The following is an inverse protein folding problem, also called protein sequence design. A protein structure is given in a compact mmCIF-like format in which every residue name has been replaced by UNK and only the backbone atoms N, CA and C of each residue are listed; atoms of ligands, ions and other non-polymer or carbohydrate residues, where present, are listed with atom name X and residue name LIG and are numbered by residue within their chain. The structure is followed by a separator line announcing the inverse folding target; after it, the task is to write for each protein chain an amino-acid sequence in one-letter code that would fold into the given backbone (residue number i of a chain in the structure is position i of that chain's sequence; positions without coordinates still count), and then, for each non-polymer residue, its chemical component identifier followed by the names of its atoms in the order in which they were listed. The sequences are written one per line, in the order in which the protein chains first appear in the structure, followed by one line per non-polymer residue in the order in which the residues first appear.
data_IF_489242821077
#
_entry.id   IF_489242821077
#
_cell.length_a   1.000
_cell.length_b   1.000
_cell.length_c   1.000
_cell.angle_alpha   90.00
_cell.angle_beta   90.00
_cell.angle_gamma   90.00
#
_symmetry.space_group_name_H-M   'P 1'
#
loop_
_entity.id
_entity.type
_entity.pdbx_description
1 polymer ?
#
# COMPACT_ATOMS: atom_id res chain seq x y z
N UNK A 1 29.17 -16.49 15.14
CA UNK A 1 27.60 -16.72 14.80
C UNK A 1 27.60 -16.02 13.38
N UNK A 2 27.24 -16.51 12.04
CA UNK A 2 27.19 -16.45 10.92
C UNK A 2 25.83 -15.65 10.75
N UNK A 3 26.12 -13.79 10.62
CA UNK A 3 24.81 -12.84 9.97
C UNK A 3 24.61 -13.75 8.58
N UNK A 4 23.24 -14.40 8.64
CA UNK A 4 22.83 -14.77 7.07
C UNK A 4 22.64 -13.41 6.55
N UNK A 5 23.15 -12.81 5.60
CA UNK A 5 23.17 -11.63 4.63
C UNK A 5 21.44 -12.18 3.96
N UNK A 6 20.71 -11.22 4.15
CA UNK A 6 19.76 -11.63 3.55
C UNK A 6 19.78 -10.36 2.57
N UNK A 7 19.80 -11.69 1.18
CA UNK A 7 19.88 -11.05 -0.31
C UNK A 7 18.49 -10.90 -0.70
N UNK A 8 18.30 -9.59 -1.07
CA UNK A 8 17.47 -9.27 -1.97
C UNK A 8 17.29 -9.90 -3.21
N UNK A 9 16.19 -11.10 -3.34
CA UNK A 9 15.85 -11.65 -5.26
C UNK A 9 15.51 -10.28 -5.96
N UNK A 10 16.68 -9.91 -6.62
CA UNK A 10 16.60 -8.67 -7.44
C UNK A 10 15.72 -9.17 -8.72
N UNK A 11 15.98 -9.85 -9.42
CA UNK A 11 15.98 -10.75 -10.69
C UNK A 11 13.81 -11.13 -9.72
N UNK A 12 13.98 -11.75 -8.99
CA UNK A 12 12.29 -11.96 -8.73
C UNK A 12 11.37 -10.82 -8.58
N UNK A 13 12.36 -9.89 -8.13
CA UNK A 13 11.80 -8.05 -7.96
C UNK A 13 11.85 -7.42 -9.20
N UNK A 14 12.35 -7.72 -10.09
CA UNK A 14 12.29 -6.81 -11.49
C UNK A 14 10.74 -8.06 -12.12
N UNK A 15 10.93 -9.48 -11.77
CA UNK A 15 9.76 -10.22 -12.71
C UNK A 15 8.56 -9.50 -12.15
N UNK A 16 7.93 -8.84 -10.94
CA UNK A 16 6.98 -8.23 -10.11
C UNK A 16 6.85 -7.30 -10.57
N UNK A 17 7.53 -6.36 -10.62
CA UNK A 17 7.77 -5.15 -11.26
C UNK A 17 7.13 -4.87 -13.15
N UNK A 18 7.98 -6.03 -13.65
CA UNK A 18 7.26 -6.29 -14.81
C UNK A 18 5.41 -6.46 -15.07
N UNK A 19 5.18 -7.29 -14.08
CA UNK A 19 3.76 -7.99 -14.08
C UNK A 19 2.52 -6.63 -13.57
N UNK A 20 3.43 -6.06 -12.87
CA UNK A 20 2.55 -4.69 -12.63
C UNK A 20 2.95 -3.70 -13.32
N UNK A 21 3.50 -3.71 -14.10
CA UNK A 21 3.40 -2.34 -15.35
C UNK A 21 2.61 -2.61 -16.47
N UNK A 22 2.86 -3.78 -16.49
CA UNK A 22 2.18 -4.85 -17.89
C UNK A 22 0.52 -5.14 -17.41
N UNK A 23 0.65 -5.93 -17.10
CA UNK A 23 -0.81 -6.91 -16.52
C UNK A 23 -1.67 -6.51 -15.29
N UNK A 24 -1.25 -5.55 -14.46
CA UNK A 24 -1.42 -4.74 -13.30
C UNK A 24 -1.91 -6.49 -12.34
N UNK A 25 -0.88 -7.37 -12.36
CA UNK A 25 -0.61 -7.75 -11.00
C UNK A 25 0.48 -7.69 -10.60
N UNK A 26 0.14 -7.31 -8.65
CA UNK A 26 0.76 -6.10 -7.77
C UNK A 26 0.67 -7.30 -6.85
N UNK A 27 -0.25 -8.48 -6.67
CA UNK A 27 -0.66 -9.14 -5.41
C UNK A 27 0.96 -9.48 -4.89
N UNK A 28 1.82 -10.22 -5.63
CA UNK A 28 2.75 -11.10 -5.10
C UNK A 28 3.84 -10.24 -5.02
N UNK A 29 3.93 -9.26 -5.98
CA UNK A 29 4.96 -8.26 -5.59
C UNK A 29 5.25 -7.92 -4.56
N UNK A 30 3.80 -6.66 -4.08
CA UNK A 30 3.99 -6.46 -2.72
C UNK A 30 3.98 -7.33 -1.35
N UNK A 31 3.58 -8.42 -1.45
CA UNK A 31 3.04 -9.66 -0.64
C UNK A 31 4.48 -9.69 -0.35
N UNK A 32 5.35 -10.17 -1.65
CA UNK A 32 6.63 -10.11 -1.59
C UNK A 32 7.91 -9.06 -0.34
N UNK A 33 7.43 -7.99 -0.27
CA UNK A 33 8.04 -6.84 0.06
C UNK A 33 7.58 -7.13 1.63
N UNK A 34 6.57 -7.43 1.78
CA UNK A 34 5.58 -7.20 3.36
C UNK A 34 6.49 -8.62 4.02
N UNK A 35 6.40 -9.88 3.26
CA UNK A 35 7.42 -10.87 4.04
C UNK A 35 8.88 -10.63 3.77
N UNK A 36 9.59 -9.79 3.46
CA UNK A 36 10.79 -9.28 3.13
C UNK A 36 10.43 -8.04 4.74
N UNK A 37 9.97 -7.54 4.54
CA UNK A 37 9.86 -6.29 5.92
C UNK A 37 10.08 -7.15 7.61
N UNK A 38 8.98 -7.95 7.00
CA UNK A 38 8.50 -9.15 8.70
C UNK A 38 9.76 -9.56 8.88
N UNK A 39 10.77 -10.34 8.05
CA UNK A 39 11.91 -10.64 8.39
C UNK A 39 13.19 -9.98 8.69
N UNK A 40 13.14 -8.89 8.61
CA UNK A 40 13.91 -8.22 9.31
C UNK A 40 13.26 -7.44 9.90
N UNK A 41 12.22 -6.72 10.36
CA UNK A 41 11.28 -6.34 11.76
C UNK A 41 11.52 -7.32 12.63
N UNK A 42 11.34 -8.78 12.86
CA UNK A 42 11.18 -9.72 13.65
C UNK A 42 12.82 -9.94 14.25
N UNK A 43 13.99 -9.29 13.88
CA UNK A 43 14.80 -9.54 14.52
C UNK A 43 15.42 -8.18 15.68
N UNK A 44 14.43 -6.81 15.50
CA UNK A 44 14.75 -5.95 16.03
C UNK A 44 13.55 -5.68 17.39
N UNK A 45 13.38 -6.10 18.26
CA UNK A 45 12.34 -5.53 18.98
C UNK A 45 12.05 -4.02 19.06
N UNK A 46 10.87 -3.58 18.87
CA UNK A 46 10.72 -2.79 19.04
C UNK A 46 10.37 -1.13 18.38
N UNK A 47 10.17 -1.86 17.05
CA UNK A 47 10.07 -0.03 16.51
C UNK A 47 8.61 -0.65 15.32
N UNK A 48 7.53 -0.81 15.91
CA UNK A 48 6.27 -0.97 15.18
C UNK A 48 5.68 0.57 14.52
N UNK A 49 6.31 1.43 13.79
CA UNK A 49 6.00 2.62 13.11
C UNK A 49 6.19 2.69 12.08
N UNK A 50 4.41 3.61 11.28
CA UNK A 50 4.37 3.64 9.84
C UNK A 50 5.49 4.00 9.28
N UNK A 51 6.36 4.88 9.85
CA UNK A 51 7.55 5.99 9.15
C UNK A 51 8.70 4.39 9.19
N UNK A 52 8.75 3.79 9.76
CA UNK A 52 9.92 2.23 9.68
C UNK A 52 10.13 1.69 7.95
N UNK A 53 7.90 1.40 8.19
CA UNK A 53 7.29 0.56 6.93
C UNK A 53 7.40 0.92 5.58
N UNK A 54 6.94 2.33 5.61
CA UNK A 54 7.26 3.47 4.71
C UNK A 54 8.50 3.72 4.25
N UNK A 55 9.90 3.67 5.12
CA UNK A 55 10.83 3.75 4.39
C UNK A 55 11.74 2.38 3.99
N UNK A 56 10.88 1.50 4.62
CA UNK A 56 11.63 -0.09 4.29
C UNK A 56 11.24 -0.18 2.63
N UNK A 57 9.41 -0.04 2.44
CA UNK A 57 8.88 0.14 0.94
C UNK A 57 9.65 0.81 -0.03
N UNK A 58 9.65 2.08 0.57
CA UNK A 58 10.21 3.05 -0.24
C UNK A 58 11.87 2.87 -0.83
N UNK A 59 12.73 1.76 0.11
CA UNK A 59 13.66 1.37 -0.58
C UNK A 59 13.72 0.37 -1.71
N UNK A 60 12.86 -0.17 -1.59
CA UNK A 60 12.34 -1.43 -2.51
C UNK A 60 11.55 -1.13 -3.62
N UNK A 61 10.26 -0.05 -3.26
CA UNK A 61 10.01 0.54 -4.59
C UNK A 61 10.91 1.06 -5.36
N UNK A 62 11.95 1.78 -4.90
CA UNK A 62 13.31 2.52 -6.07
C UNK A 62 13.70 1.60 -6.79
N UNK A 63 13.70 0.16 -6.13
CA UNK A 63 14.59 -0.83 -7.14
C UNK A 63 13.93 -1.31 -8.20
N UNK A 64 12.90 -0.27 -8.57
CA UNK A 64 11.86 -0.61 -9.97
C UNK A 64 12.72 0.29 -11.01
N UNK A 65 12.30 -0.42 -12.55
CA UNK A 65 12.65 0.69 -13.81
C UNK A 65 11.61 1.28 -14.42
N UNK A 66 10.17 1.21 -14.03
CA UNK A 66 9.14 1.08 -14.83
C UNK A 66 8.10 2.40 -14.15
N UNK A 67 8.77 2.48 -12.98
CA UNK A 67 8.06 3.71 -12.02
C UNK A 67 8.67 4.77 -11.65
N UNK A 68 8.73 5.70 -11.25
CA UNK A 68 8.71 7.42 -10.60
C UNK A 68 8.05 6.81 -8.90
N UNK A 69 8.73 6.12 -8.46
CA UNK A 69 8.04 6.44 -6.95
C UNK A 69 7.92 7.82 -6.57
N UNK A 70 6.86 7.77 -6.16
CA UNK A 70 6.81 9.81 -5.61
C UNK A 70 6.15 9.39 -4.11
N UNK A 71 6.72 9.66 -3.24
CA UNK A 71 6.52 9.61 -1.89
C UNK A 71 5.89 10.91 -1.19
N UNK A 72 4.59 10.63 -0.29
CA UNK A 72 4.32 11.50 0.46
C UNK A 72 3.35 12.57 -0.79
N UNK A 73 3.24 12.15 -1.77
CA UNK A 73 2.04 13.03 -2.51
C UNK A 73 0.76 13.60 -2.35
N UNK A 74 0.57 14.87 -2.48
CA UNK A 74 -0.36 16.38 -1.79
C UNK A 74 -1.64 15.40 -2.85
N UNK A 75 -2.17 15.42 -2.32
CA UNK A 75 -3.66 15.01 -3.41
C UNK A 75 -4.89 15.03 -2.44
N UNK A 76 -5.65 16.12 -2.85
CA UNK A 76 -6.93 15.98 -2.55
C UNK A 76 -6.94 16.54 -1.21
N UNK A 77 -5.95 17.64 -0.48
CA UNK A 77 -6.13 17.82 0.62
C UNK A 77 -5.36 16.64 2.18
N UNK A 78 -4.53 15.93 1.36
CA UNK A 78 -4.04 14.99 2.34
C UNK A 78 -2.82 14.52 1.17
N UNK A 79 -1.95 13.15 1.96
CA UNK A 79 -0.75 12.75 1.27
C UNK A 79 -1.16 11.13 1.32
N UNK A 80 -0.89 10.61 -0.11
CA UNK A 80 -0.72 9.28 -0.08
C UNK A 80 0.55 9.07 0.42
N UNK A 81 0.57 7.82 1.05
CA UNK A 81 2.19 7.10 1.03
C UNK A 81 3.10 6.94 -0.19
N UNK A 82 2.71 6.01 -1.34
CA UNK A 82 3.16 6.51 -2.42
C UNK A 82 2.38 6.61 -3.99
N UNK A 83 2.65 6.96 -4.77
CA UNK A 83 2.10 7.08 -6.27
C UNK A 83 3.11 6.48 -6.83
N UNK A 84 2.86 5.52 -7.53
CA UNK A 84 4.11 4.88 -8.64
C UNK A 84 3.50 5.30 -9.95
N UNK A 85 4.07 6.69 -10.58
CA UNK A 85 3.92 7.11 -11.66
C UNK A 85 4.47 6.89 -12.60
N UNK A 86 3.72 6.30 -13.70
CA UNK A 86 4.47 5.46 -15.09
C UNK A 86 5.31 6.30 -15.65
N UNK A 87 6.48 5.58 -15.76
CA UNK A 87 7.92 6.38 -16.23
C UNK A 87 7.66 6.03 -18.21
N UNK A 88 6.90 7.06 -18.77
CA UNK A 88 6.53 6.85 -20.20
C UNK A 88 7.61 7.33 -21.16
N UNK A 89 8.85 7.89 -20.51
CA UNK A 89 9.45 8.56 -21.40
C UNK A 89 10.56 7.03 -21.74
N UNK A 90 10.36 6.24 -20.65
CA UNK A 90 11.78 4.90 -20.84
C UNK A 90 10.52 3.35 -21.10
N UNK A 91 9.35 3.32 -20.51
CA UNK A 91 8.63 2.13 -20.88
C UNK A 91 7.27 2.61 -21.34
N UNK A 92 6.55 1.80 -21.60
CA UNK A 92 5.32 1.28 -21.93
C UNK A 92 3.87 1.06 -20.83
N UNK A 93 4.21 1.85 -19.57
CA UNK A 93 3.18 0.88 -18.67
C UNK A 93 2.06 0.98 -18.96
N UNK A 94 0.85 0.35 -18.51
CA UNK A 94 -0.04 0.22 -18.91
C UNK A 94 -0.80 0.55 -17.38
N UNK A 95 -0.11 0.31 -16.02
CA UNK A 95 -0.47 0.61 -14.97
C UNK A 95 0.03 1.19 -13.96
N UNK A 96 -0.48 1.93 -13.09
CA UNK A 96 -0.43 2.93 -12.24
C UNK A 96 -1.07 2.92 -10.51
N UNK A 97 -0.43 3.17 -9.63
CA UNK A 97 -1.04 2.87 -8.06
C UNK A 97 -0.63 4.01 -7.32
N UNK A 98 -1.65 3.53 -6.92
CA UNK A 98 -1.63 4.52 -5.14
C UNK A 98 -1.72 3.61 -3.79
N UNK A 99 -0.73 4.04 -2.95
CA UNK A 99 -0.49 2.71 -2.03
C UNK A 99 -0.72 3.58 -1.02
N UNK A 100 -1.39 2.77 -0.14
CA UNK A 100 -1.64 3.20 1.45
C UNK A 100 -0.96 2.18 2.38
N UNK A 101 -0.48 2.39 3.50
CA UNK A 101 0.44 1.71 4.47
C UNK A 101 -0.24 2.13 6.09
N UNK A 102 -0.77 1.16 6.91
CA UNK A 102 -1.54 1.34 7.68
C UNK A 102 -0.97 0.34 9.37
N UNK A 103 -0.26 0.76 9.91
CA UNK A 103 0.30 0.04 11.08
C UNK A 103 -0.84 0.12 12.32
N UNK A 104 -0.60 -0.79 13.05
CA UNK A 104 -0.91 -0.92 14.34
C UNK A 104 -0.37 -1.80 15.34
N UNK A 105 -0.08 -1.37 16.35
CA UNK A 105 0.60 -2.63 17.34
C UNK A 105 -0.38 -3.39 17.47
N UNK A 106 0.22 -5.06 17.73
CA UNK A 106 -0.14 -6.14 18.20
C UNK A 106 -1.35 -6.09 19.00
N UNK A 107 -1.00 -5.08 19.99
CA UNK A 107 -2.07 -4.72 20.82
C UNK A 107 -4.05 -4.13 20.20
N UNK A 108 -2.89 -2.78 19.96
CA UNK A 108 -4.08 -2.10 18.99
C UNK A 108 -4.86 -2.19 18.11
N UNK A 109 -4.15 -3.25 17.02
CA UNK A 109 -4.98 -4.27 16.05
C UNK A 109 -6.09 -4.45 16.68
N UNK A 110 -6.36 -5.33 18.08
CA UNK A 110 -7.16 -6.36 18.62
C UNK A 110 -8.50 -5.45 19.59
N UNK A 111 -7.53 -3.58 19.66
CA UNK A 111 -8.75 -3.01 20.44
C UNK A 111 -10.28 -2.88 20.25
N UNK A 112 -11.00 -3.08 21.59
CA UNK A 112 -12.31 -2.49 20.81
C UNK A 112 -12.43 -1.14 21.04
N UNK A 113 -13.24 -0.66 20.51
CA UNK A 113 -13.37 1.14 20.38
C UNK A 113 -15.09 1.41 21.34
N UNK A 114 -14.42 1.91 22.26
CA UNK A 114 -15.58 1.98 22.83
C UNK A 114 -17.24 3.15 22.76
N UNK A 115 -16.65 4.01 21.46
CA UNK A 115 -17.60 4.56 21.20
C UNK A 115 -18.08 4.76 19.65
N UNK A 116 -17.79 3.44 19.18
CA UNK A 116 -17.95 2.96 17.86
C UNK A 116 -18.39 1.85 17.81
N UNK A 117 -19.67 1.83 17.00
CA UNK A 117 -20.29 0.33 16.78
C UNK A 117 -20.60 -0.23 15.35
N UNK A 118 -20.72 -0.93 15.41
CA UNK A 118 -21.13 -1.37 14.11
C UNK A 118 -22.46 -1.60 13.50
N UNK A 119 -22.74 -1.54 12.19
CA UNK A 119 -23.96 -1.90 12.12
C UNK A 119 -25.18 -2.84 13.28
N UNK A 120 -24.39 -3.93 13.13
CA UNK A 120 -25.13 -5.25 14.26
C UNK A 120 -25.08 -4.34 15.66
N UNK A 121 -24.45 -3.32 16.01
CA UNK A 121 -23.99 -2.51 17.46
C UNK A 121 -23.26 -3.73 18.63
N UNK A 122 -22.50 -4.46 18.15
CA UNK A 122 -20.96 -4.68 18.54
C UNK A 122 -20.11 -3.73 18.23
N UNK A 123 -19.08 -3.39 19.52
CA UNK A 123 -18.45 -2.70 19.33
C UNK A 123 -17.16 -3.21 18.11
N UNK A 124 -16.97 -1.97 17.37
CA UNK A 124 -15.82 -1.62 16.34
C UNK A 124 -14.19 -2.01 16.68
N UNK A 125 -13.14 -3.27 16.05
CA UNK A 125 -12.21 -3.04 16.24
C UNK A 125 -11.30 -1.86 15.87
N UNK A 126 -9.93 -1.50 16.32
CA UNK A 126 -9.17 0.02 15.75
C UNK A 126 -8.48 -0.15 14.61
N UNK A 127 -8.58 -1.55 14.17
CA UNK A 127 -8.32 -2.14 13.12
C UNK A 127 -9.26 -2.12 11.71
N UNK A 128 -10.78 -2.25 12.37
CA UNK A 128 -11.75 -1.76 11.05
C UNK A 128 -11.81 -0.74 11.26
N UNK A 129 -12.10 0.13 12.17
CA UNK A 129 -12.37 1.56 11.86
C UNK A 129 -11.17 2.36 10.94
N UNK A 130 -9.80 1.93 11.54
CA UNK A 130 -8.47 2.22 10.76
C UNK A 130 -8.37 1.93 8.86
N UNK A 131 -9.49 0.40 8.67
CA UNK A 131 -9.60 -0.09 7.58
C UNK A 131 -10.28 1.19 6.95
N UNK A 132 -11.83 1.62 7.53
CA UNK A 132 -12.52 1.86 6.42
C UNK A 132 -12.21 3.72 6.02
N UNK A 133 -11.46 4.00 7.05
CA UNK A 133 -10.71 5.33 6.83
C UNK A 133 -9.80 5.33 5.74
N UNK A 134 -8.90 4.38 5.75
CA UNK A 134 -7.93 4.02 4.48
C UNK A 134 -8.91 3.87 3.53
N UNK A 135 -9.52 3.34 3.17
CA UNK A 135 -10.61 3.26 1.74
C UNK A 135 -11.55 4.38 1.57
N UNK A 136 -11.79 4.91 2.51
CA UNK A 136 -11.87 6.60 2.18
C UNK A 136 -11.28 7.54 1.32
N UNK A 137 -9.74 7.50 2.83
CA UNK A 137 -9.15 8.49 2.25
C UNK A 137 -8.43 8.23 0.84
N UNK A 138 -8.31 6.53 0.43
CA UNK A 138 -7.35 6.44 -1.09
C UNK A 138 -8.22 6.71 -2.20
N UNK A 139 -10.03 6.31 -1.86
CA UNK A 139 -10.96 7.27 -2.53
C UNK A 139 -10.69 8.34 -3.06
N UNK A 140 -10.44 8.86 -1.83
CA UNK A 140 -10.53 10.97 -2.35
C UNK A 140 -9.38 11.02 -2.96
N UNK A 141 -8.48 10.21 -2.59
CA UNK A 141 -6.96 10.85 -3.54
C UNK A 141 -7.11 10.58 -4.98
N UNK A 142 -7.63 9.03 -5.35
CA UNK A 142 -7.58 8.79 -6.60
C UNK A 142 -8.83 9.81 -7.26
N UNK A 143 -9.90 10.67 -6.78
CA UNK A 143 -10.78 11.57 -7.13
C UNK A 143 -10.03 13.06 -7.51
N UNK A 144 -8.88 13.28 -7.22
CA UNK A 144 -8.19 14.29 -7.10
C UNK A 144 -8.01 14.37 -8.71
N UNK A 145 -8.20 15.85 -9.45
CA UNK A 145 -8.09 16.47 -10.45
C UNK A 145 -6.85 15.87 -11.13
N UNK A 146 -6.17 16.09 -10.14
CA UNK A 146 -4.36 16.06 -10.88
C UNK A 146 -3.56 14.50 -10.94
N UNK A 147 -4.72 13.22 -10.14
CA UNK A 147 -4.28 11.87 -10.30
C UNK A 147 -4.65 11.66 -12.16
N UNK A 148 -5.50 12.53 -12.54
CA UNK A 148 -5.62 12.20 -14.37
C UNK A 148 -4.83 12.46 -14.98
N UNK A 149 -3.80 13.45 -14.64
CA UNK A 149 -2.95 13.81 -15.80
C UNK A 149 -1.85 13.05 -15.22
N UNK A 150 -1.44 12.74 -13.75
CA UNK A 150 -0.28 11.92 -13.32
C UNK A 150 -0.18 10.38 -13.82
N UNK A 151 -1.43 10.08 -13.89
CA UNK A 151 -1.39 8.53 -14.46
C UNK A 151 -1.49 8.47 -15.67
N UNK A 152 -1.04 9.49 -16.54
CA UNK A 152 -1.13 9.18 -18.04
C UNK A 152 -1.98 8.20 -18.67
N UNK A 153 -3.34 8.16 -18.76
CA UNK A 153 -3.85 7.27 -18.98
C UNK A 153 -3.86 5.70 -18.99
N UNK A 154 -3.29 5.37 -17.63
CA UNK A 154 -2.57 4.26 -17.61
C UNK A 154 -3.90 3.67 -16.69
N UNK A 155 -3.92 2.48 -16.53
CA UNK A 155 -5.38 2.07 -15.22
C UNK A 155 -4.85 2.52 -13.97
N UNK A 156 -5.76 2.89 -12.76
CA UNK A 156 -4.52 3.43 -11.44
C UNK A 156 -5.55 1.90 -10.57
N UNK A 157 -4.94 1.51 -9.74
CA UNK A 157 -4.95 0.82 -9.18
C UNK A 157 -4.54 1.47 -7.45
N UNK A 158 -6.10 0.77 -6.76
CA UNK A 158 -5.60 2.12 -5.25
C UNK A 158 -5.78 0.49 -4.55
N UNK A 159 -4.26 0.79 -3.73
CA UNK A 159 -4.01 -0.54 -2.97
C UNK A 159 -3.83 -0.02 -1.50
N UNK A 160 -4.64 -0.72 -0.39
CA UNK A 160 -4.42 -0.57 0.55
C UNK A 160 -3.25 -1.73 1.74
N UNK A 161 -2.16 -1.56 2.74
CA UNK A 161 -1.67 -2.75 2.88
C UNK A 161 -1.63 -2.45 4.45
N UNK A 162 -2.50 -3.16 5.52
CA UNK A 162 -2.43 -2.93 6.99
C UNK A 162 -2.23 -4.07 7.53
N UNK A 163 -0.74 -3.82 8.40
CA UNK A 163 0.18 -4.33 9.21
C UNK A 163 -0.16 -4.17 10.99
N UNK A 164 -0.49 -5.61 11.38
CA UNK A 164 -0.53 -6.22 12.88
C UNK A 164 1.24 -6.38 13.24
N UNK A 165 1.55 -5.15 14.17
CA UNK A 165 2.94 -5.06 13.95
C UNK A 165 3.40 -4.96 12.91
N UNK A 166 4.56 -6.31 12.67
CA UNK A 166 5.23 -5.88 11.31
C UNK A 166 5.09 -6.69 10.01
N UNK A 167 3.81 -7.83 10.86
CA UNK A 167 3.08 -8.63 9.85
C UNK A 167 1.75 -7.64 9.09
N UNK A 168 1.90 -8.50 7.57
CA UNK A 168 1.23 -8.00 7.05
C UNK A 168 -0.09 -9.10 7.46
N UNK A 169 -1.67 -8.18 7.62
CA UNK A 169 -2.52 -8.61 8.10
C UNK A 169 -4.00 -8.65 7.32
N UNK A 170 -4.06 -7.14 6.40
CA UNK A 170 -4.84 -7.16 5.04
C UNK A 170 -3.89 -6.79 4.15
N UNK A 171 -4.79 -6.70 3.11
CA UNK A 171 -4.35 -6.24 1.52
C UNK A 171 -5.19 -6.31 0.71
N UNK A 172 -5.64 -5.43 0.38
CA UNK A 172 -6.68 -5.47 -0.88
C UNK A 172 -6.89 -4.81 -1.70
N UNK A 173 -7.35 -4.39 -2.94
CA UNK A 173 -7.72 -3.08 -3.81
C UNK A 173 -9.05 -2.52 -3.33
N UNK A 174 -9.02 -1.35 -3.23
CA UNK A 174 -10.38 -0.21 -2.68
C UNK A 174 -11.52 -0.80 -3.54
N UNK A 175 -11.98 -1.42 -3.38
CA UNK A 175 -13.25 -1.48 -4.14
C UNK A 175 -14.03 -0.24 -4.44
N UNK A 176 -14.04 0.21 -5.86
CA UNK A 176 -14.52 1.67 -6.56
C UNK A 176 -16.24 1.06 -5.76
N UNK A 177 -16.88 1.97 -5.19
CA UNK A 177 -17.40 1.94 -5.38
C UNK A 177 -18.74 2.83 -6.69
N UNK A 178 -19.23 1.19 -7.57
CA UNK A 178 -19.77 1.89 -8.55
C UNK A 178 -20.90 2.45 -8.11
N UNK A 179 -21.74 4.02 -8.78
CA UNK A 179 -22.64 4.40 -8.33
C UNK A 179 -23.20 3.80 -9.57
N UNK A 180 -24.28 2.37 -8.98
CA UNK A 180 -25.99 2.26 -9.87
C UNK A 180 -26.12 3.79 -10.61
N UNK A 181 -25.88 4.29 -12.04
CA UNK A 181 -26.82 5.34 -11.97
C UNK A 181 -28.01 4.56 -12.73
N UNK A 182 -29.30 4.70 -11.99
CA UNK A 182 -30.20 4.32 -12.09
C UNK A 182 -31.07 5.28 -13.28
N UNK A 183 -31.08 5.02 -14.51
CA UNK A 183 -32.17 5.50 -15.32
C UNK A 183 -33.14 5.24 -15.00
#
# INVERSE_FOLDING_TARGET
MYQAKSYVDTNRLTDYYYDMAYDGVWEEGLRFMAEAYAKVSSVRDGIESERNLQGFFMAYLNLNDYYITAPELELNHGYCDFFLLPDHTHYASQHSYILELKVLSKKEFDEELKDVLKEDGSPMKKSEKQWLDAVEQISRYADAPRVEALRQGTTLHKIIMQFKGWELARCCPSKSRHRKVEN
#
